data_IF_545419061310
#
_entry.id   IF_545419061310
#
_cell.length_a   1.000
_cell.length_b   1.000
_cell.length_c   1.000
_cell.angle_alpha   90.00
_cell.angle_beta   90.00
_cell.angle_gamma   90.00
#
_symmetry.space_group_name_H-M   'P 1'
#
loop_
_entity.id
_entity.type
_entity.pdbx_description
1 polymer ?
#
# COMPACT_ATOMS: atom_id res chain seq x y z
N UNK A 1 -21.55 2.33 2.00
CA UNK A 1 -19.92 2.43 1.42
C UNK A 1 -19.85 3.80 1.41
N UNK A 2 -19.51 4.79 2.08
CA UNK A 2 -19.16 5.77 2.22
C UNK A 2 -17.64 6.53 1.24
N UNK A 3 -18.05 7.59 1.12
CA UNK A 3 -16.83 7.96 -0.20
C UNK A 3 -15.03 7.71 0.80
N UNK A 4 -15.12 8.19 1.50
CA UNK A 4 -13.96 7.83 2.81
C UNK A 4 -13.58 6.38 2.78
N UNK A 5 -14.17 5.47 2.42
CA UNK A 5 -13.85 4.08 2.03
C UNK A 5 -13.28 3.92 0.84
N UNK A 6 -13.76 4.49 0.04
CA UNK A 6 -12.73 3.99 -1.62
C UNK A 6 -12.17 5.08 -1.54
N UNK A 7 -11.96 5.97 -1.05
CA UNK A 7 -10.86 6.68 -0.66
C UNK A 7 -9.23 5.39 -0.30
N UNK A 8 -9.55 5.18 0.65
CA UNK A 8 -8.57 4.57 1.59
C UNK A 8 -8.52 3.15 0.80
N UNK A 9 -9.42 2.23 -0.48
CA UNK A 9 -9.46 1.13 -0.61
C UNK A 9 -8.11 1.67 -2.11
N UNK A 10 -8.74 2.47 -2.80
CA UNK A 10 -8.24 3.23 -3.71
C UNK A 10 -6.52 3.55 -3.28
N UNK A 11 -6.22 4.05 -2.23
CA UNK A 11 -4.75 4.02 -1.63
C UNK A 11 -4.04 2.75 -1.35
N UNK A 12 -5.07 1.70 -1.42
CA UNK A 12 -4.24 0.70 -0.60
C UNK A 12 -4.09 -0.14 -2.28
N UNK A 13 -4.49 0.18 -3.22
CA UNK A 13 -4.07 -0.35 -4.55
C UNK A 13 -2.91 0.17 -4.95
N UNK A 14 -2.68 1.43 -4.98
CA UNK A 14 -1.79 2.45 -5.39
C UNK A 14 -0.22 1.81 -4.57
N UNK A 15 -0.52 1.65 -3.21
CA UNK A 15 0.53 1.18 -2.36
C UNK A 15 0.63 -0.15 -2.95
N UNK A 16 -0.21 -0.99 -2.84
CA UNK A 16 0.30 -2.56 -3.42
C UNK A 16 1.27 -2.42 -4.88
N UNK A 17 0.27 -1.39 -6.30
CA UNK A 17 1.30 -1.26 -7.10
C UNK A 17 2.58 -1.08 -7.03
N UNK A 18 2.92 0.14 -6.21
CA UNK A 18 4.46 0.90 -5.94
C UNK A 18 5.06 -0.16 -5.46
N UNK A 19 5.02 -1.07 -4.80
CA UNK A 19 5.33 -2.44 -3.81
C UNK A 19 5.90 -3.24 -5.18
N UNK A 20 4.86 -3.98 -5.80
CA UNK A 20 5.51 -4.49 -6.87
C UNK A 20 6.12 -3.90 -8.31
N UNK A 21 6.48 -2.52 -8.28
CA UNK A 21 7.50 -2.09 -8.45
C UNK A 21 8.78 -2.01 -8.08
N UNK A 22 8.71 -2.24 -6.79
CA UNK A 22 9.99 -2.24 -6.29
C UNK A 22 10.50 -1.20 -5.29
N UNK A 23 9.05 -0.16 -5.47
CA UNK A 23 9.12 1.05 -4.39
C UNK A 23 9.58 1.38 -3.13
N UNK A 24 10.56 1.69 -2.48
CA UNK A 24 10.64 1.86 -1.08
C UNK A 24 9.19 2.78 -0.34
N UNK A 25 9.34 2.55 1.18
CA UNK A 25 8.55 3.74 1.61
C UNK A 25 8.38 5.04 1.51
N UNK A 26 9.47 5.61 1.15
CA UNK A 26 10.25 7.30 0.47
C UNK A 26 9.64 7.28 -0.33
N UNK A 27 9.46 6.31 -1.80
CA UNK A 27 9.11 6.58 -3.53
C UNK A 27 7.61 6.21 -2.69
N UNK A 28 7.46 5.50 -2.43
CA UNK A 28 5.73 5.57 -2.06
C UNK A 28 4.95 6.93 -1.63
N UNK A 29 5.83 7.06 -0.80
CA UNK A 29 5.36 8.81 -0.15
C UNK A 29 5.25 9.74 -1.16
N UNK A 30 6.23 9.95 -1.83
CA UNK A 30 6.56 10.73 -3.31
C UNK A 30 5.25 10.68 -4.09
N UNK A 31 5.20 9.55 -4.53
CA UNK A 31 4.54 9.16 -5.19
C UNK A 31 3.31 9.66 -4.75
N UNK A 32 2.53 9.33 -3.67
CA UNK A 32 1.18 9.65 -3.18
C UNK A 32 0.95 11.16 -2.81
N UNK A 33 2.02 11.81 -2.97
CA UNK A 33 1.76 13.06 -2.44
C UNK A 33 1.68 13.92 -3.94
N UNK A 34 2.63 13.51 -4.88
CA UNK A 34 2.34 13.95 -6.55
C UNK A 34 0.92 13.32 -6.39
N UNK A 35 0.04 12.40 -6.70
CA UNK A 35 -1.03 12.17 -6.93
C UNK A 35 -2.08 12.74 -6.11
N UNK A 36 -1.64 13.66 -5.33
CA UNK A 36 -2.58 14.43 -3.88
C UNK A 36 -3.08 13.73 -3.21
N UNK A 37 -3.14 12.56 -2.83
CA UNK A 37 -3.63 11.15 -1.44
C UNK A 37 -3.19 11.83 -0.44
N UNK A 38 -3.82 11.38 0.34
CA UNK A 38 -3.78 12.00 2.02
C UNK A 38 -4.06 10.63 2.45
N UNK A 39 -3.42 9.98 3.61
CA UNK A 39 -2.57 10.59 4.26
C UNK A 39 -1.18 9.89 3.18
N UNK A 40 -0.02 10.87 2.82
CA UNK A 40 1.23 9.99 2.36
C UNK A 40 2.25 10.05 3.27
N UNK A 41 2.10 10.51 4.43
CA UNK A 41 3.18 10.26 5.15
C UNK A 41 3.94 9.13 5.52
N UNK A 42 5.15 8.71 5.99
CA UNK A 42 5.94 7.41 6.02
C UNK A 42 5.46 6.84 7.21
N UNK A 43 4.51 7.29 8.29
CA UNK A 43 4.05 6.44 9.63
C UNK A 43 2.82 5.78 8.74
N UNK A 44 1.81 6.33 8.44
CA UNK A 44 0.80 6.40 7.32
C UNK A 44 0.60 5.19 6.30
N UNK A 45 1.53 5.36 5.48
CA UNK A 45 2.14 4.27 4.50
C UNK A 45 2.64 2.76 5.40
N UNK A 46 3.36 2.81 6.09
CA UNK A 46 4.08 1.95 6.93
C UNK A 46 2.73 1.23 7.70
N UNK A 47 1.45 1.88 8.61
CA UNK A 47 0.29 1.25 9.18
C UNK A 47 0.07 0.26 8.20
N UNK A 48 -0.44 0.95 6.65
CA UNK A 48 -0.82 0.45 5.80
C UNK A 48 -0.81 -1.10 5.41
N UNK A 49 0.87 -0.82 4.95
CA UNK A 49 1.43 -2.31 4.76
C UNK A 49 1.65 -2.92 5.66
N UNK A 50 1.50 -2.81 7.11
CA UNK A 50 1.35 -3.33 8.99
C UNK A 50 -0.02 -4.20 8.50
N UNK A 51 -1.37 -3.33 7.77
CA UNK A 51 -2.43 -3.93 7.92
C UNK A 51 -2.86 -4.95 6.91
N UNK A 52 -2.05 -4.45 5.20
CA UNK A 52 -2.00 -5.40 4.32
C UNK A 52 -1.01 -6.61 4.41
N UNK A 53 -0.26 -6.72 5.25
CA UNK A 53 0.20 -7.81 5.77
C UNK A 53 -0.52 -8.71 6.71
N UNK A 54 -0.94 -8.35 7.55
CA UNK A 54 -1.89 -9.16 8.54
C UNK A 54 -2.82 -9.42 7.39
N UNK A 55 -3.45 -8.89 6.81
CA UNK A 55 -4.84 -9.40 6.10
C UNK A 55 -4.10 -10.45 4.72
N UNK A 56 -3.14 -10.34 4.82
CA UNK A 56 -2.94 -11.44 3.66
C UNK A 56 -1.94 -12.65 4.21
N UNK A 57 -2.08 -12.64 5.59
CA UNK A 57 -0.78 -13.77 6.40
C UNK A 57 0.61 -13.25 6.08
N UNK A 58 0.92 -12.17 5.49
CA UNK A 58 2.56 -12.04 5.23
C UNK A 58 3.46 -11.80 6.34
N UNK A 59 4.38 -12.20 6.22
CA UNK A 59 5.83 -12.00 7.16
C UNK A 59 6.49 -10.61 7.51
N UNK A 60 7.10 -10.59 5.33
CA UNK A 60 7.97 -9.83 5.02
C UNK A 60 7.00 -9.35 4.02
N UNK A 61 7.60 -7.54 3.34
CA UNK A 61 7.39 -7.48 2.26
C UNK A 61 7.37 -8.29 1.51
N UNK A 62 8.38 -8.72 1.03
CA UNK A 62 8.59 -10.43 -0.15
C UNK A 62 7.43 -10.96 0.00
N UNK A 63 6.94 -11.41 1.00
CA UNK A 63 6.12 -12.39 1.08
C UNK A 63 4.55 -11.52 1.17
N UNK A 64 4.57 -10.69 1.19
CA UNK A 64 3.15 -9.61 0.72
C UNK A 64 3.01 -9.66 -1.01
N UNK A 65 4.27 -9.17 -1.13
CA UNK A 65 4.15 -9.00 -2.72
C UNK A 65 3.93 -9.94 -3.50
N UNK A 66 4.80 -11.68 -3.35
CA UNK A 66 4.44 -13.03 -3.66
C UNK A 66 3.04 -13.17 -3.37
N UNK A 67 2.55 -12.72 -2.33
CA UNK A 67 0.72 -13.36 -1.86
C UNK A 67 -0.19 -12.75 -2.90
N UNK A 68 0.47 -11.59 -3.24
CA UNK A 68 -0.46 -10.72 -4.20
C UNK A 68 -0.42 -10.48 -5.71
N UNK A 69 1.44 -11.04 -5.89
CA UNK A 69 1.27 -11.28 -7.03
C UNK A 69 1.04 -12.90 -7.62
N UNK A 70 0.40 -13.90 -6.86
CA UNK A 70 0.57 -15.11 -7.07
C UNK A 70 -1.39 -15.90 -7.23
N UNK A 71 -2.30 -14.20 -7.29
CA UNK A 71 -3.88 -14.46 -6.92
C UNK A 71 -4.45 -14.40 -7.94
N UNK A 72 -3.37 -14.23 -8.93
CA UNK A 72 -4.15 -13.95 -10.67
C UNK A 72 -4.55 -15.14 -10.91
#
# INVERSE_FOLDING_TARGET
MDNHEYLYLFMEKVIISCLLQGMNQKEISERLTELEMVPCSLSAIEKTIKKLKARHGAKTMFHLGAKIAGRK
#
